data_IF_656263683882
#
_entry.id   IF_656263683882
#
_cell.length_a   1.000
_cell.length_b   1.000
_cell.length_c   1.000
_cell.angle_alpha   90.00
_cell.angle_beta   90.00
_cell.angle_gamma   90.00
#
_symmetry.space_group_name_H-M   'P 1'
#
loop_
_entity.id
_entity.type
_entity.pdbx_description
1 polymer ?
#
# COMPACT_ATOMS: atom_id res chain seq x y z
N UNK A 1 -37.69 21.04 -22.67
CA UNK A 1 -37.31 20.26 -22.11
C UNK A 1 -37.53 20.26 -20.35
N UNK A 2 -38.84 19.83 -20.31
CA UNK A 2 -39.26 19.75 -18.63
C UNK A 2 -37.94 18.95 -17.91
N UNK A 3 -37.06 19.34 -16.67
CA UNK A 3 -36.27 18.77 -15.90
C UNK A 3 -36.56 17.90 -15.03
N UNK A 4 -37.30 16.92 -14.66
CA UNK A 4 -38.27 16.44 -13.38
C UNK A 4 -37.34 16.87 -12.36
N UNK A 5 -37.88 17.74 -11.04
CA UNK A 5 -37.49 17.54 -10.00
C UNK A 5 -37.67 16.60 -9.25
N UNK A 6 -36.97 15.13 -9.71
CA UNK A 6 -36.69 13.79 -8.58
C UNK A 6 -36.01 14.49 -7.46
N UNK A 7 -37.03 14.19 -6.03
CA UNK A 7 -36.50 14.39 -4.62
C UNK A 7 -35.56 13.15 -4.78
N UNK A 8 -34.47 13.37 -4.64
CA UNK A 8 -33.41 12.33 -4.24
C UNK A 8 -33.04 12.08 -2.37
N UNK A 9 -33.23 12.60 -1.76
CA UNK A 9 -33.56 12.41 -0.20
C UNK A 9 -34.71 11.45 -0.01
N UNK A 10 -35.99 11.43 -0.37
CA UNK A 10 -36.61 10.84 0.54
C UNK A 10 -37.10 9.45 -0.24
N UNK A 11 -37.15 8.58 0.37
CA UNK A 11 -36.72 7.21 -0.31
C UNK A 11 -38.61 6.96 -0.62
N UNK A 12 -38.41 6.50 -2.04
CA UNK A 12 -39.80 6.28 -2.48
C UNK A 12 -40.31 4.98 -2.61
N UNK A 13 -41.16 4.09 -1.68
CA UNK A 13 -41.39 3.19 -1.46
C UNK A 13 -42.23 2.61 -1.99
N UNK A 14 -42.78 2.52 -3.22
CA UNK A 14 -43.74 2.57 -4.04
C UNK A 14 -42.96 3.31 -5.82
N UNK A 15 -41.74 2.90 -5.71
CA UNK A 15 -41.30 2.86 -7.25
C UNK A 15 -40.33 1.29 -7.64
N UNK A 16 -41.49 0.77 -8.00
CA UNK A 16 -40.74 -0.53 -9.05
C UNK A 16 -38.96 -0.21 -9.57
N UNK A 17 -39.14 0.40 -10.13
CA UNK A 17 -37.84 0.24 -10.83
C UNK A 17 -36.70 0.79 -9.71
N UNK A 18 -35.60 -0.05 -9.88
CA UNK A 18 -34.52 -0.27 -9.44
C UNK A 18 -33.78 1.27 -9.97
N UNK A 19 -33.35 2.04 -9.14
CA UNK A 19 -32.27 3.21 -9.45
C UNK A 19 -31.16 3.27 -8.99
N UNK A 20 -30.29 3.41 -10.41
CA UNK A 20 -28.96 2.91 -10.24
C UNK A 20 -28.58 3.91 -9.15
N UNK A 21 -27.71 3.44 -8.09
CA UNK A 21 -27.03 3.76 -7.46
C UNK A 21 -26.28 3.38 -6.72
N UNK A 22 -25.00 4.05 -6.36
CA UNK A 22 -23.32 3.90 -5.82
C UNK A 22 -23.39 2.19 -6.42
N UNK A 23 -22.03 2.52 -6.99
CA UNK A 23 -21.18 0.77 -7.67
C UNK A 23 -20.68 0.62 -6.14
N UNK A 24 -21.07 -0.66 -5.95
CA UNK A 24 -20.62 -2.04 -4.92
C UNK A 24 -19.60 -1.24 -4.44
N UNK A 25 -19.20 -1.78 -3.60
CA UNK A 25 -17.91 -2.01 -3.01
C UNK A 25 -17.31 -3.40 -3.88
N UNK A 26 -15.90 -2.82 -3.71
CA UNK A 26 -14.99 -3.30 -4.72
C UNK A 26 -15.71 -4.70 -5.12
N UNK A 27 -15.68 -5.72 -6.04
CA UNK A 27 -16.22 -6.68 -6.90
C UNK A 27 -15.64 -7.73 -5.89
N UNK A 28 -14.82 -7.88 -5.62
CA UNK A 28 -13.78 -8.97 -5.02
C UNK A 28 -13.96 -9.23 -3.72
N UNK A 29 -13.97 -10.29 -3.24
CA UNK A 29 -13.95 -10.52 -1.79
C UNK A 29 -12.52 -9.73 -0.95
N UNK A 30 -12.65 -9.92 0.37
CA UNK A 30 -11.48 -8.74 0.82
C UNK A 30 -10.30 -9.46 0.23
N UNK A 31 -10.18 -11.29 0.67
CA UNK A 31 -9.16 -12.22 0.81
C UNK A 31 -8.68 -12.23 -0.70
N UNK A 32 -9.62 -12.10 -2.14
CA UNK A 32 -8.96 -11.69 -3.14
C UNK A 32 -8.27 -10.77 -3.44
N UNK A 33 -9.12 -9.29 -2.97
CA UNK A 33 -8.25 -8.21 -2.64
C UNK A 33 -7.08 -8.03 -2.49
N UNK A 34 -6.98 -8.77 -1.19
CA UNK A 34 -5.41 -9.37 -0.56
C UNK A 34 -4.05 -9.60 -1.30
N UNK A 35 -4.54 -10.74 -1.63
CA UNK A 35 -3.95 -11.41 -3.40
C UNK A 35 -3.73 -10.91 -4.13
N UNK A 36 -4.43 -10.15 -4.98
CA UNK A 36 -4.18 -9.13 -5.80
C UNK A 36 -3.07 -8.00 -5.85
N UNK A 37 -3.67 -7.31 -4.73
CA UNK A 37 -2.73 -6.53 -4.06
C UNK A 37 -0.98 -6.98 -3.36
N UNK A 38 -0.63 -8.04 -3.00
CA UNK A 38 0.43 -8.91 -3.15
C UNK A 38 1.06 -9.36 -4.08
N UNK A 39 0.03 -9.52 -5.43
CA UNK A 39 0.43 -9.92 -6.76
C UNK A 39 1.71 -8.64 -7.28
N UNK A 40 0.59 -7.28 -7.21
CA UNK A 40 1.09 -6.07 -7.14
C UNK A 40 1.95 -5.36 -6.40
N UNK A 41 2.35 -5.61 -5.65
CA UNK A 41 3.13 -5.40 -4.88
C UNK A 41 4.94 -6.13 -4.94
N UNK A 42 4.50 -7.51 -5.30
CA UNK A 42 5.58 -8.23 -5.69
C UNK A 42 6.39 -7.90 -7.44
N UNK A 43 4.99 -7.24 -8.44
CA UNK A 43 5.59 -7.41 -9.88
C UNK A 43 5.95 -5.48 -9.51
N UNK A 44 5.51 -4.67 -8.47
CA UNK A 44 6.33 -3.17 -8.68
C UNK A 44 7.61 -3.67 -8.24
N UNK A 45 8.05 -4.32 -7.26
CA UNK A 45 9.55 -4.56 -6.28
C UNK A 45 10.02 -5.14 -7.84
N UNK A 46 9.47 -6.35 -8.37
CA UNK A 46 10.50 -6.71 -9.15
C UNK A 46 11.16 -5.47 -10.55
N UNK A 47 10.18 -4.76 -11.02
CA UNK A 47 10.07 -4.07 -11.80
C UNK A 47 11.26 -3.34 -11.77
N UNK A 48 11.36 -2.86 -10.15
CA UNK A 48 12.66 -1.80 -9.87
C UNK A 48 13.50 -2.47 -9.19
N UNK A 49 13.28 -3.18 -9.33
CA UNK A 49 15.01 -4.02 -9.09
C UNK A 49 15.03 -4.56 -7.85
N UNK A 50 13.89 -4.37 -6.70
CA UNK A 50 14.09 -4.79 -5.59
C UNK A 50 14.09 -5.80 -5.18
N UNK A 51 15.18 -6.37 -4.31
CA UNK A 51 15.08 -7.57 -3.59
C UNK A 51 14.92 -7.74 -2.17
N UNK A 52 13.79 -8.34 -1.37
CA UNK A 52 13.61 -8.49 -0.05
C UNK A 52 15.10 -9.45 0.63
N UNK A 53 15.80 -9.07 1.74
CA UNK A 53 17.04 -9.55 1.84
C UNK A 53 15.83 -9.85 3.43
N UNK A 54 15.98 -10.92 4.08
CA UNK A 54 15.73 -11.25 5.60
C UNK A 54 17.08 -12.01 6.54
N UNK A 55 17.26 -10.81 7.53
CA UNK A 55 18.41 -10.89 8.49
C UNK A 55 18.19 -11.24 9.68
N UNK A 56 18.60 -12.24 10.70
CA UNK A 56 19.13 -12.41 11.66
C UNK A 56 19.42 -11.72 12.60
N UNK A 57 19.51 -10.57 13.35
CA UNK A 57 20.38 -9.65 14.05
C UNK A 57 20.11 -10.08 15.66
N UNK A 58 21.49 -9.61 16.14
CA UNK A 58 21.10 -9.00 18.05
C UNK A 58 19.76 -8.40 18.24
N UNK A 59 19.19 -7.96 19.21
CA UNK A 59 18.01 -7.31 19.77
C UNK A 59 18.42 -5.59 19.55
N UNK A 60 19.70 -5.77 20.32
CA UNK A 60 20.43 -4.81 20.96
C UNK A 60 20.95 -3.84 19.23
N UNK A 61 21.01 -4.72 18.70
CA UNK A 61 21.57 -3.91 17.30
C UNK A 61 20.66 -3.56 16.34
N UNK A 62 19.84 -4.28 16.23
CA UNK A 62 17.66 -3.63 16.11
C UNK A 62 17.76 -2.54 16.64
N UNK A 63 17.67 -2.31 17.62
CA UNK A 63 17.11 -0.76 18.78
C UNK A 63 17.78 0.39 18.14
N UNK A 64 19.35 0.09 18.29
CA UNK A 64 20.49 1.06 17.67
C UNK A 64 20.16 1.27 16.58
N UNK A 65 20.23 0.48 15.23
CA UNK A 65 19.38 0.90 14.27
C UNK A 65 18.01 1.99 13.86
N UNK A 66 17.26 1.27 15.21
CA UNK A 66 15.49 1.92 14.71
C UNK A 66 16.32 3.84 15.94
N UNK A 67 16.54 3.98 16.53
CA UNK A 67 17.05 4.84 17.39
C UNK A 67 17.96 6.20 16.58
N UNK A 68 18.82 5.27 15.63
CA UNK A 68 19.90 6.32 14.51
C UNK A 68 19.04 6.82 13.52
N UNK A 69 18.04 5.82 12.68
CA UNK A 69 17.14 6.08 11.84
C UNK A 69 16.16 7.40 11.88
N UNK A 70 15.34 7.24 13.44
CA UNK A 70 14.67 8.31 14.01
C UNK A 70 15.25 9.69 14.19
N UNK A 71 16.92 9.12 14.92
CA UNK A 71 17.62 10.91 14.83
C UNK A 71 17.49 11.81 13.43
N UNK A 72 17.71 10.41 12.29
CA UNK A 72 17.91 11.22 10.65
C UNK A 72 16.71 11.21 10.59
N UNK A 73 15.52 11.40 11.00
CA UNK A 73 14.11 11.14 10.09
C UNK A 73 14.12 10.31 8.80
N UNK A 74 14.42 8.90 8.82
CA UNK A 74 14.98 8.25 7.45
C UNK A 74 14.15 6.88 7.74
N UNK A 75 13.68 6.09 6.85
CA UNK A 75 14.03 4.90 7.06
C UNK A 75 14.66 3.96 7.75
N UNK A 76 14.57 2.81 8.56
CA UNK A 76 15.65 1.93 8.78
C UNK A 76 16.07 1.54 7.55
N UNK A 77 14.95 0.81 6.87
CA UNK A 77 15.54 0.23 5.42
C UNK A 77 16.38 1.15 4.58
N UNK A 78 16.49 2.21 4.06
CA UNK A 78 17.27 3.66 4.13
C UNK A 78 18.25 3.21 4.47
N UNK A 79 18.51 3.94 5.81
CA UNK A 79 19.88 3.81 6.98
C UNK A 79 20.69 2.84 6.45
N UNK A 80 19.63 1.29 6.40
CA UNK A 80 20.81 0.06 6.03
C UNK A 80 21.37 0.29 4.27
N UNK A 81 20.62 0.64 3.59
CA UNK A 81 21.21 0.41 2.21
C UNK A 81 22.31 1.56 2.11
N UNK A 82 22.21 2.61 3.21
CA UNK A 82 23.12 3.76 2.79
C UNK A 82 24.53 3.06 4.00
N UNK A 83 24.49 2.49 4.54
CA UNK A 83 25.48 1.70 5.31
C UNK A 83 25.85 0.79 4.30
N UNK A 84 25.27 0.10 3.71
CA UNK A 84 25.83 -0.98 2.70
C UNK A 84 26.15 -0.31 1.40
N UNK A 85 26.03 0.33 1.44
CA UNK A 85 26.44 1.15 -0.23
C UNK A 85 27.69 1.61 0.22
N UNK A 86 28.05 2.74 1.75
CA UNK A 86 29.10 2.68 1.75
C UNK A 86 30.14 1.85 2.36
N UNK A 87 29.75 0.69 2.52
CA UNK A 87 30.54 -0.22 2.90
C UNK A 87 31.43 -0.97 2.05
N UNK A 88 30.30 -0.91 0.56
CA UNK A 88 31.13 -2.44 -0.54
C UNK A 88 31.72 -1.10 -1.14
N UNK A 89 32.86 -1.80 -2.01
CA UNK A 89 33.72 -1.08 -2.48
C UNK A 89 32.76 -0.56 -4.06
N UNK A 90 33.35 0.41 -4.23
CA UNK A 90 32.09 0.92 -5.76
C UNK A 90 33.34 0.27 -6.90
N UNK A 91 33.37 -1.12 -7.47
CA UNK A 91 34.21 -1.42 -8.17
C UNK A 91 33.26 -1.99 -9.18
N UNK A 92 32.29 -0.42 -10.10
CA UNK A 92 32.06 -0.99 -11.46
C UNK A 92 32.07 0.68 -12.20
#
# INVERSE_FOLDING_TARGET
MAKEQTDRTTLDLFAEERRPGRPKTNPLSREEQLRINKRNQLRRDRVKGLRRVELKMNEEAVDLLNRLAQERNISRSELIEQMLLRQLPLDT
#
